data_IF_845006862289
#
_entry.id   IF_845006862289
#
_cell.length_a   1.000
_cell.length_b   1.000
_cell.length_c   1.000
_cell.angle_alpha   90.00
_cell.angle_beta   90.00
_cell.angle_gamma   90.00
#
_symmetry.space_group_name_H-M   'P 1'
#
loop_
_entity.id
_entity.type
_entity.pdbx_description
1 polymer ?
#
# COMPACT_ATOMS: atom_id res chain seq x y z
N UNK A 1 -7.56 -1.06 14.07
CA UNK A 1 -6.20 -1.38 13.47
C UNK A 1 -5.08 -1.19 14.01
N UNK A 2 -3.83 -1.88 14.05
CA UNK A 2 -2.70 -1.66 15.23
C UNK A 2 -1.95 -0.72 14.09
N UNK A 3 -0.83 0.09 15.15
CA UNK A 3 0.03 1.35 14.42
C UNK A 3 0.94 0.83 13.09
N UNK A 4 1.61 -0.31 12.88
CA UNK A 4 1.88 -1.01 12.07
C UNK A 4 1.35 -1.87 11.44
N UNK A 5 0.39 -1.67 10.48
CA UNK A 5 -0.79 -2.64 9.64
C UNK A 5 -0.05 -2.37 8.27
N UNK A 6 0.30 -1.68 7.79
CA UNK A 6 1.46 -1.62 6.50
C UNK A 6 2.26 -2.63 6.48
N UNK A 7 3.13 -2.17 7.33
CA UNK A 7 4.69 -3.23 7.58
C UNK A 7 4.27 -4.28 8.06
N UNK A 8 3.50 -4.92 8.97
CA UNK A 8 3.23 -6.10 9.44
C UNK A 8 2.37 -7.12 7.95
N UNK A 9 1.42 -6.27 7.76
CA UNK A 9 1.40 -7.12 6.23
C UNK A 9 1.75 -7.44 5.15
N UNK A 10 2.79 -6.34 5.03
CA UNK A 10 3.32 -6.82 3.60
C UNK A 10 5.06 -7.82 4.45
N UNK A 11 5.44 -7.96 5.48
CA UNK A 11 6.20 -8.36 6.15
C UNK A 11 5.11 -10.26 5.82
N UNK A 12 4.49 -10.22 6.58
CA UNK A 12 3.54 -11.71 5.97
C UNK A 12 3.56 -11.63 4.38
N UNK A 13 3.19 -11.27 3.65
CA UNK A 13 3.08 -11.43 2.44
C UNK A 13 4.67 -12.13 1.73
N UNK A 14 5.24 -10.97 2.06
CA UNK A 14 6.54 -11.14 0.98
C UNK A 14 7.42 -12.41 1.83
N UNK A 15 6.82 -12.87 2.92
CA UNK A 15 7.46 -14.41 3.82
C UNK A 15 6.94 -15.16 2.80
N UNK A 16 5.64 -15.25 2.79
CA UNK A 16 5.06 -16.57 1.83
C UNK A 16 5.27 -16.71 0.54
N UNK A 17 5.48 -15.06 -0.25
CA UNK A 17 5.70 -15.27 -1.44
C UNK A 17 7.24 -15.76 -1.48
N UNK A 18 8.31 -15.06 -0.95
CA UNK A 18 9.85 -15.77 -0.70
C UNK A 18 9.88 -17.59 -0.81
N UNK A 19 9.32 -18.10 -0.05
CA UNK A 19 9.71 -19.39 0.80
C UNK A 19 8.37 -20.05 -0.40
N UNK A 20 7.82 -19.77 -1.20
CA UNK A 20 7.09 -20.13 -2.53
C UNK A 20 7.77 -20.38 -4.00
N UNK A 21 8.57 -19.07 -3.98
CA UNK A 21 9.74 -18.68 -5.10
C UNK A 21 11.38 -18.54 -4.68
N UNK A 22 11.28 -19.60 -3.80
CA UNK A 22 12.84 -19.44 -3.64
C UNK A 22 13.76 -18.20 -3.43
N UNK A 23 13.52 -16.98 -2.76
CA UNK A 23 13.70 -15.89 -3.07
C UNK A 23 14.13 -15.25 -1.82
N UNK A 24 14.97 -14.43 -1.46
CA UNK A 24 15.71 -13.75 -0.51
C UNK A 24 14.72 -12.60 -0.23
N UNK A 25 13.94 -12.66 1.14
CA UNK A 25 12.76 -11.62 1.84
C UNK A 25 14.02 -11.00 2.56
N UNK A 26 13.46 -9.08 2.73
CA UNK A 26 14.00 -8.39 3.27
C UNK A 26 13.16 -7.89 3.87
N UNK A 27 13.46 -8.30 4.60
CA UNK A 27 12.29 -7.57 6.32
C UNK A 27 11.82 -5.69 5.69
N UNK A 28 10.46 -5.21 5.61
CA UNK A 28 9.75 -3.96 5.42
C UNK A 28 10.29 -3.39 6.17
N UNK A 29 10.96 -2.31 5.55
CA UNK A 29 11.65 -0.44 6.32
C UNK A 29 9.97 -0.08 6.67
N UNK A 30 10.58 -0.13 8.38
CA UNK A 30 9.76 0.94 9.24
C UNK A 30 10.26 2.06 9.61
N UNK A 31 9.65 2.68 10.04
CA UNK A 31 8.64 3.43 9.72
C UNK A 31 9.01 3.64 8.12
N UNK A 32 7.85 4.33 7.56
CA UNK A 32 7.68 5.22 6.27
C UNK A 32 7.75 5.93 6.16
N UNK A 33 7.10 7.11 5.28
CA UNK A 33 6.99 8.41 4.42
C UNK A 33 5.44 9.04 4.66
N UNK A 34 5.13 8.73 6.28
CA UNK A 34 3.93 9.35 6.45
C UNK A 34 3.44 10.63 7.10
N UNK A 35 3.99 11.83 6.69
CA UNK A 35 3.26 13.34 7.57
C UNK A 35 2.08 13.85 7.41
N UNK A 36 1.94 13.17 6.55
CA UNK A 36 0.33 13.87 6.80
C UNK A 36 -0.39 12.63 7.25
N UNK A 37 -0.15 12.28 8.35
CA UNK A 37 -0.58 11.62 10.06
C UNK A 37 -0.02 12.07 10.99
N UNK A 38 0.89 12.83 11.14
CA UNK A 38 1.58 13.13 12.08
C UNK A 38 0.73 14.11 12.86
N UNK A 39 -0.51 14.22 12.86
CA UNK A 39 -1.49 14.72 13.94
C UNK A 39 -1.93 13.81 14.49
N UNK A 40 -1.93 12.27 14.63
CA UNK A 40 -2.58 11.23 15.22
C UNK A 40 -1.36 10.80 15.99
N UNK A 41 -1.61 10.48 17.27
CA UNK A 41 -0.47 9.90 18.36
C UNK A 41 0.27 8.19 18.02
N UNK A 42 1.66 8.45 17.81
CA UNK A 42 2.17 7.40 17.33
C UNK A 42 2.47 7.09 16.01
N UNK A 43 2.15 8.15 15.27
CA UNK A 43 2.85 8.36 13.50
C UNK A 43 4.34 8.45 13.75
N UNK A 44 5.15 7.65 13.60
CA UNK A 44 6.71 7.86 12.91
C UNK A 44 6.92 7.85 11.35
N UNK A 45 7.57 8.95 11.06
CA UNK A 45 7.60 9.21 9.82
C UNK A 45 9.35 9.50 9.39
N UNK A 46 10.10 9.29 8.30
CA UNK A 46 11.10 9.40 8.24
C UNK A 46 10.55 10.59 6.37
N UNK A 47 11.30 11.47 6.56
CA UNK A 47 11.61 12.13 5.25
C UNK A 47 11.70 11.53 4.08
N UNK A 48 11.39 12.23 2.82
CA UNK A 48 11.24 11.06 1.51
C UNK A 48 13.17 11.01 1.00
N UNK A 49 13.80 12.26 1.94
CA UNK A 49 15.19 12.14 1.47
C UNK A 49 15.77 10.31 2.37
N UNK A 50 15.25 10.56 3.39
CA UNK A 50 15.98 9.24 4.61
C UNK A 50 15.74 8.02 3.71
N UNK A 51 14.10 7.88 3.36
CA UNK A 51 13.53 6.77 3.06
C UNK A 51 13.99 6.42 1.75
N UNK A 52 14.77 7.33 1.35
CA UNK A 52 15.33 7.25 -0.63
C UNK A 52 16.85 6.43 -0.19
N UNK A 53 17.44 6.79 0.92
CA UNK A 53 18.55 6.52 0.98
C UNK A 53 18.78 5.26 1.66
N UNK A 54 18.17 4.69 2.31
CA UNK A 54 17.79 3.53 2.81
C UNK A 54 17.25 2.46 1.92
N UNK A 55 16.35 2.59 1.21
CA UNK A 55 16.27 1.64 0.03
C UNK A 55 17.32 1.68 -1.04
N UNK A 56 18.15 2.89 -1.42
CA UNK A 56 18.84 3.03 -2.32
C UNK A 56 20.28 2.09 -1.43
N UNK A 57 20.39 2.12 -0.21
CA UNK A 57 22.24 1.84 0.01
C UNK A 57 21.48 0.13 0.22
N UNK A 58 20.44 -0.33 0.87
CA UNK A 58 19.93 -1.91 0.61
C UNK A 58 20.21 -2.49 -0.69
N UNK A 59 19.36 -1.47 -1.58
CA UNK A 59 19.27 -2.42 -3.03
C UNK A 59 20.61 -2.43 -3.81
N UNK A 60 21.50 -1.08 -2.88
CA UNK A 60 23.31 -1.22 -3.48
C UNK A 60 23.97 -2.58 -2.87
N UNK A 61 23.99 -2.63 -1.40
CA UNK A 61 24.80 -3.75 -0.78
C UNK A 61 24.39 -4.84 -1.62
N UNK A 62 23.28 -5.38 -1.88
CA UNK A 62 22.91 -6.96 -2.45
C UNK A 62 23.36 -6.61 -4.00
N UNK A 63 23.24 -5.55 -4.78
CA UNK A 63 23.78 -5.39 -5.96
C UNK A 63 25.11 -5.41 -6.02
N UNK A 64 25.67 -5.13 -4.79
CA UNK A 64 27.65 -5.42 -4.96
C UNK A 64 27.58 -6.99 -4.38
N UNK A 65 26.76 -7.77 -3.63
CA UNK A 65 26.77 -8.87 -3.90
C UNK A 65 26.44 -9.85 -4.79
N UNK A 66 26.32 -9.27 -6.27
CA UNK A 66 25.47 -9.75 -7.52
C UNK A 66 23.84 -10.46 -7.77
N UNK A 67 23.51 -9.78 -6.74
CA UNK A 67 21.74 -9.23 -6.88
C UNK A 67 21.28 -8.86 -8.33
N UNK A 68 21.13 -9.05 -9.07
CA UNK A 68 20.63 -8.98 -10.31
C UNK A 68 18.65 -7.96 -10.43
N UNK A 69 18.19 -8.81 -9.51
CA UNK A 69 16.50 -9.05 -9.63
C UNK A 69 15.77 -8.30 -8.53
N UNK A 70 14.92 -7.39 -8.28
CA UNK A 70 14.89 -6.88 -6.96
C UNK A 70 13.00 -6.71 -7.27
N UNK A 71 12.57 -6.92 -6.27
CA UNK A 71 10.90 -6.67 -6.29
C UNK A 71 10.58 -5.91 -4.81
N UNK A 72 10.20 -4.55 -5.34
CA UNK A 72 9.67 -4.34 -4.52
C UNK A 72 7.83 -3.73 -4.19
N UNK A 73 7.96 -4.11 -2.70
CA UNK A 73 6.52 -4.00 -2.66
C UNK A 73 6.27 -3.15 -1.89
N UNK A 74 5.04 -2.30 -1.95
CA UNK A 74 4.36 -1.13 -1.33
C UNK A 74 3.21 -1.10 -1.04
N UNK A 75 2.62 -1.12 0.45
CA UNK A 75 1.42 -1.11 1.16
C UNK A 75 1.09 0.03 1.74
N UNK A 76 1.68 1.17 1.59
CA UNK A 76 1.54 2.40 1.87
C UNK A 76 1.78 3.97 1.28
N UNK A 77 0.68 4.19 0.61
CA UNK A 77 0.28 5.22 -0.36
C UNK A 77 1.14 6.09 -0.16
N UNK A 78 1.70 6.89 0.85
CA UNK A 78 2.30 7.84 0.98
C UNK A 78 4.22 7.64 0.48
N UNK A 79 4.33 6.47 0.62
CA UNK A 79 6.07 5.81 -0.31
C UNK A 79 6.34 5.90 -1.48
N UNK A 80 4.58 5.66 -2.49
CA UNK A 80 4.92 5.78 -3.95
C UNK A 80 5.72 6.48 -4.54
N UNK A 81 5.83 8.02 -4.54
CA UNK A 81 6.73 8.42 -5.12
C UNK A 81 8.49 8.34 -4.56
N UNK A 82 9.10 8.38 -3.51
CA UNK A 82 9.93 7.80 -3.10
C UNK A 82 10.36 6.15 -3.39
N UNK A 83 9.45 5.35 -3.88
CA UNK A 83 9.52 4.07 -4.23
C UNK A 83 9.94 3.81 -5.99
N UNK A 84 9.06 4.87 -6.60
CA UNK A 84 9.41 5.20 -7.90
C UNK A 84 10.65 5.71 -7.99
N UNK A 85 11.04 7.21 -7.55
CA UNK A 85 12.58 7.36 -7.12
C UNK A 85 13.57 6.86 -7.14
N UNK A 86 13.48 5.66 -6.17
CA UNK A 86 14.60 4.75 -6.05
C UNK A 86 14.47 3.92 -7.01
N UNK A 87 13.51 3.14 -7.31
CA UNK A 87 13.32 2.17 -8.70
C UNK A 87 14.52 2.86 -9.57
N UNK A 88 14.14 4.02 -10.13
CA UNK A 88 14.94 4.96 -11.07
C UNK A 88 16.27 4.92 -11.07
N UNK A 89 16.25 5.59 -9.83
CA UNK A 89 17.95 5.31 -9.49
C UNK A 89 18.63 4.01 -9.25
N UNK A 90 18.13 3.58 -8.82
CA UNK A 90 18.46 2.03 -8.45
C UNK A 90 19.14 1.53 -9.91
N UNK A 91 18.19 1.24 -11.06
CA UNK A 91 18.34 0.87 -12.24
C UNK A 91 18.88 1.89 -13.32
N UNK A 92 19.71 2.81 -13.30
CA UNK A 92 20.84 3.62 -13.80
C UNK A 92 22.11 3.16 -12.63
N UNK A 93 21.64 3.24 -11.74
CA UNK A 93 23.42 3.38 -10.85
C UNK A 93 24.05 1.91 -10.32
N UNK A 94 23.31 1.33 -10.28
CA UNK A 94 23.64 -0.40 -10.23
C UNK A 94 23.28 -1.27 -11.34
N UNK A 95 22.84 -0.85 -12.36
CA UNK A 95 22.48 -1.92 -13.58
C UNK A 95 21.96 -3.10 -13.21
N UNK A 96 20.59 -3.25 -12.76
CA UNK A 96 19.88 -4.06 -11.91
C UNK A 96 18.25 -3.68 -12.24
N UNK A 97 17.54 -5.03 -12.79
CA UNK A 97 16.13 -5.34 -12.74
C UNK A 97 15.38 -5.21 -11.08
N UNK A 98 14.25 -3.86 -12.03
CA UNK A 98 13.59 -3.64 -9.91
C UNK A 98 12.21 -3.33 -10.94
N UNK A 99 11.22 -4.49 -10.25
CA UNK A 99 10.16 -4.33 -10.62
C UNK A 99 9.11 -3.65 -9.23
N UNK A 100 8.00 -3.18 -9.67
CA UNK A 100 6.75 -3.25 -8.40
C UNK A 100 5.66 -3.41 -8.85
N UNK A 101 5.65 -4.87 -9.05
CA UNK A 101 3.71 -4.87 -9.05
C UNK A 101 2.59 -4.68 -8.34
N UNK A 102 1.54 -4.42 -8.94
CA UNK A 102 0.58 -3.66 -8.79
C UNK A 102 -0.04 -4.78 -7.92
N UNK A 103 -0.19 -6.10 -8.25
CA UNK A 103 -1.41 -7.26 -7.88
C UNK A 103 -1.90 -7.18 -8.77
N UNK A 104 -3.01 -8.06 -8.32
CA UNK A 104 -4.07 -8.45 -9.75
C UNK A 104 -5.07 -7.51 -9.88
N UNK A 105 -5.38 -7.43 -11.55
CA UNK A 105 -6.51 -6.14 -11.74
C UNK A 105 -8.04 -6.59 -12.08
N UNK A 106 -7.89 -8.20 -12.83
CA UNK A 106 -8.50 -8.72 -13.59
C UNK A 106 -9.42 -9.49 -13.11
N UNK A 107 -8.75 -10.20 -11.61
CA UNK A 107 -9.78 -10.73 -10.80
C UNK A 107 -11.25 -10.82 -10.89
N UNK A 108 -12.10 -10.96 -10.92
CA UNK A 108 -13.89 -10.62 -9.96
C UNK A 108 -13.73 -10.31 -8.99
N UNK A 109 -12.86 -10.57 -7.60
CA UNK A 109 -12.30 -10.04 -6.47
C UNK A 109 -11.88 -8.63 -6.63
N UNK A 110 -10.72 -8.84 -7.48
CA UNK A 110 -10.00 -7.37 -7.42
C UNK A 110 -10.87 -6.34 -8.26
N UNK A 111 -11.73 -6.36 -8.70
CA UNK A 111 -12.33 -6.12 -9.76
C UNK A 111 -13.64 -5.01 -8.69
N UNK A 112 -14.58 -6.30 -8.14
CA UNK A 112 -15.48 -6.19 -6.87
C UNK A 112 -14.70 -5.37 -5.76
N UNK A 113 -13.73 -5.72 -5.33
CA UNK A 113 -12.95 -4.66 -4.51
C UNK A 113 -12.77 -3.10 -4.59
N UNK A 114 -12.07 -2.89 -6.10
CA UNK A 114 -11.62 -1.62 -7.00
C UNK A 114 -12.93 -1.02 -6.98
N UNK A 115 -13.83 -1.64 -7.71
CA UNK A 115 -15.17 -0.63 -7.78
C UNK A 115 -15.68 0.37 -6.42
N UNK A 116 -15.82 -1.09 -4.98
CA UNK A 116 -16.20 -0.96 -3.99
C UNK A 116 -15.25 0.24 -3.45
N UNK A 117 -13.92 0.55 -3.54
CA UNK A 117 -12.95 1.16 -2.97
C UNK A 117 -13.38 3.46 -3.58
N UNK A 118 -13.26 2.38 -5.03
CA UNK A 118 -13.95 4.20 -5.35
C UNK A 118 -15.18 4.53 -5.09
N UNK A 119 -15.73 3.41 -5.18
CA UNK A 119 -17.60 4.48 -4.88
C UNK A 119 -17.27 4.51 -3.53
N UNK A 120 -16.71 3.82 -2.50
CA UNK A 120 -16.69 4.71 -1.14
C UNK A 120 -15.69 5.16 -0.41
N UNK A 121 -14.46 5.78 -1.58
CA UNK A 121 -13.51 6.77 -0.89
C UNK A 121 -12.73 5.48 -0.24
N UNK A 122 -12.51 4.61 0.03
CA UNK A 122 -11.33 3.67 0.65
C UNK A 122 -10.08 4.07 0.58
N UNK A 123 -9.73 5.31 1.21
CA UNK A 123 -8.02 5.50 1.24
C UNK A 123 -7.50 5.02 2.63
N UNK A 124 -7.81 4.98 3.60
CA UNK A 124 -6.68 4.57 5.14
C UNK A 124 -8.16 4.04 5.99
N UNK A 125 -7.87 2.89 6.53
CA UNK A 125 -8.86 2.11 8.11
C UNK A 125 -9.92 1.64 6.97
N UNK A 126 -10.25 1.92 6.02
CA UNK A 126 -11.75 1.25 5.36
C UNK A 126 -11.72 -0.24 5.32
N UNK A 127 -13.11 -0.98 5.28
CA UNK A 127 -13.11 -2.68 5.12
C UNK A 127 -12.52 -3.76 4.36
N UNK A 128 -11.67 -2.88 3.38
CA UNK A 128 -10.35 -3.65 2.61
C UNK A 128 -9.04 -4.14 3.81
N UNK A 129 -8.81 -2.48 4.22
CA UNK A 129 -7.79 -2.39 5.44
C UNK A 129 -7.96 -3.47 6.70
N UNK A 130 -9.09 -3.37 7.11
CA UNK A 130 -9.79 -4.10 8.19
C UNK A 130 -9.84 -5.69 7.61
N UNK A 131 -10.12 -6.23 6.68
CA UNK A 131 -10.54 -7.45 5.97
C UNK A 131 -9.07 -7.83 5.99
N UNK A 132 -7.26 -7.32 5.25
CA UNK A 132 -6.52 -7.80 5.75
C UNK A 132 -5.59 -8.09 6.68
N UNK A 133 -6.03 -6.63 7.53
CA UNK A 133 -5.46 -7.06 8.65
C UNK A 133 -6.42 -8.30 9.89
N UNK A 134 -7.34 -8.07 9.58
CA UNK A 134 -8.01 -9.55 10.32
C UNK A 134 -7.66 -10.63 9.99
N UNK A 135 -7.37 -10.84 8.32
CA UNK A 135 -6.77 -12.10 8.25
C UNK A 135 -5.21 -11.91 8.72
N UNK A 136 -4.58 -11.27 9.05
CA UNK A 136 -2.95 -11.52 8.79
C UNK A 136 -2.39 -11.37 10.56
N UNK A 137 -3.32 -10.80 11.17
CA UNK A 137 -3.26 -10.20 12.79
C UNK A 137 -4.83 -10.10 13.36
N UNK A 138 -5.17 -10.68 13.31
CA UNK A 138 -6.66 -10.45 14.31
C UNK A 138 -6.38 -9.67 15.70
N UNK A 139 -5.59 -10.79 16.45
CA UNK A 139 -5.21 -10.36 17.81
C UNK A 139 -4.56 -9.29 17.93
N UNK A 140 -4.48 -8.43 17.15
CA UNK A 140 -4.10 -6.98 17.29
C UNK A 140 -5.11 -6.00 16.75
N UNK A 141 -6.06 -6.52 16.14
CA UNK A 141 -7.23 -5.57 15.94
C UNK A 141 -8.26 -5.34 16.91
N UNK A 142 -7.95 -4.59 17.40
CA UNK A 142 -8.98 -4.26 18.84
C UNK A 142 -11.02 -3.35 17.63
N UNK A 143 -11.39 -4.10 17.04
CA UNK A 143 -12.37 -4.23 16.37
C UNK A 143 -13.53 -3.42 17.66
N UNK A 144 -13.63 -3.51 18.37
CA UNK A 144 -14.63 -2.22 19.67
C UNK A 144 -14.42 -1.34 19.78
N UNK A 145 -12.85 -0.79 18.94
CA UNK A 145 -12.84 0.68 19.06
C UNK A 145 -13.50 1.40 17.31
N UNK A 146 -13.50 0.83 16.69
CA UNK A 146 -13.96 0.71 15.42
C UNK A 146 -15.51 1.86 15.68
N UNK A 147 -15.58 3.14 14.94
CA UNK A 147 -17.10 3.60 14.89
C UNK A 147 -17.24 3.84 13.42
N UNK A 148 -18.26 4.37 13.35
CA UNK A 148 -19.09 4.95 12.16
C UNK A 148 -18.32 6.12 11.65
N UNK A 149 -18.07 6.26 10.40
CA UNK A 149 -17.12 7.12 9.20
C UNK A 149 -17.32 8.18 9.82
N UNK A 150 -18.86 8.87 9.49
CA UNK A 150 -19.42 9.52 9.84
C UNK A 150 -18.88 11.09 11.49
N UNK A 151 -19.32 9.54 12.28
CA UNK A 151 -18.40 10.45 13.62
C UNK A 151 -16.70 11.29 13.57
N UNK A 152 -16.20 10.51 12.62
CA UNK A 152 -14.72 11.25 12.34
C UNK A 152 -14.53 12.15 11.48
N UNK A 153 -15.45 12.06 10.33
CA UNK A 153 -15.28 13.37 9.61
C UNK A 153 -15.28 14.50 10.21
N UNK A 154 -14.55 15.93 9.53
CA UNK A 154 -14.33 16.88 9.84
C UNK A 154 -15.08 17.96 8.86
N UNK A 155 -15.04 17.30 7.71
CA UNK A 155 -15.33 18.09 6.40
C UNK A 155 -16.94 18.44 6.60
N UNK A 156 -16.67 20.01 5.97
CA UNK A 156 -18.15 20.62 6.14
C UNK A 156 -19.04 19.68 5.05
N UNK A 157 -20.50 19.97 5.64
CA UNK A 157 -21.37 19.35 4.91
C UNK A 157 -21.58 19.66 3.22
N UNK A 158 -20.90 21.13 2.96
CA UNK A 158 -20.63 21.03 1.57
C UNK A 158 -19.78 20.71 0.88
N UNK A 159 -18.76 20.19 1.78
CA UNK A 159 -17.62 19.22 1.00
C UNK A 159 -17.87 17.89 0.64
N UNK A 160 -18.98 17.68 1.80
CA UNK A 160 -19.40 16.10 2.11
C UNK A 160 -20.27 16.11 0.17
N UNK A 161 -21.17 16.98 0.42
CA UNK A 161 -22.32 17.05 -0.80
C UNK A 161 -21.33 16.81 -1.82
N UNK A 162 -20.28 18.10 -2.05
CA UNK A 162 -19.58 18.02 -3.39
C UNK A 162 -18.52 16.64 -3.61
N UNK A 163 -18.26 15.65 -2.50
CA UNK A 163 -17.52 14.63 -2.97
C UNK A 163 -18.49 13.48 -2.61
N UNK A 164 -20.25 13.44 -3.03
CA UNK A 164 -21.02 12.46 -3.14
C UNK A 164 -20.67 11.51 -4.03
N UNK A 165 -20.59 10.41 -4.19
CA UNK A 165 -20.40 9.44 -5.29
C UNK A 165 -21.43 8.78 -6.04
N UNK A 166 -22.10 9.61 -5.80
CA UNK A 166 -23.43 9.71 -6.46
C UNK A 166 -23.85 10.67 -7.56
N UNK A 167 -23.00 11.46 -7.40
CA UNK A 167 -22.93 12.54 -8.41
C UNK A 167 -22.35 12.24 -10.35
N UNK A 168 -23.02 12.58 -10.74
CA UNK A 168 -22.25 12.21 -12.37
C UNK A 168 -21.39 12.44 -12.80
N UNK A 169 -20.48 13.85 -11.98
CA UNK A 169 -19.78 14.48 -12.34
C UNK A 169 -18.84 13.90 -11.35
N UNK A 170 -18.83 13.11 -10.31
CA UNK A 170 -17.74 12.81 -9.41
C UNK A 170 -16.28 12.36 -9.79
N UNK A 171 -16.19 11.54 -10.80
CA UNK A 171 -14.88 11.50 -10.96
C UNK A 171 -13.59 12.94 -11.25
N UNK A 172 -14.40 13.84 -11.98
CA UNK A 172 -13.68 15.38 -11.93
C UNK A 172 -13.87 15.67 -10.98
N UNK A 173 -15.32 15.65 -9.99
CA UNK A 173 -14.92 16.32 -8.39
C UNK A 173 -13.88 15.38 -7.38
N UNK A 174 -13.65 14.34 -7.73
CA UNK A 174 -12.88 13.14 -6.97
C UNK A 174 -11.42 14.28 -7.20
N UNK A 175 -11.13 14.25 -8.74
CA UNK A 175 -9.63 14.91 -9.14
C UNK A 175 -9.16 16.39 -8.43
N UNK A 176 -10.49 17.12 -8.55
CA UNK A 176 -10.49 18.29 -7.97
C UNK A 176 -9.98 18.24 -6.24
N UNK A 177 -10.73 17.64 -5.83
CA UNK A 177 -10.53 17.42 -4.36
C UNK A 177 -9.03 17.00 -3.87
N UNK A 178 -8.34 15.54 -4.81
CA UNK A 178 -7.33 15.30 -4.43
C UNK A 178 -6.02 16.27 -4.93
N UNK A 179 -6.67 17.43 -6.34
CA UNK A 179 -5.49 18.26 -6.49
C UNK A 179 -4.91 19.19 -5.85
N UNK A 180 -6.17 20.03 -5.06
CA UNK A 180 -6.92 21.09 -4.72
C UNK A 180 -6.09 21.29 -3.05
N UNK A 181 -6.81 19.89 -2.18
CA UNK A 181 -6.74 19.94 -0.72
C UNK A 181 -5.13 19.57 -0.86
N UNK A 182 -4.43 17.90 -1.28
CA UNK A 182 -3.29 17.51 -1.00
C UNK A 182 -3.52 16.99 -0.05
N UNK A 183 -4.39 15.82 1.04
CA UNK A 183 -4.91 16.61 2.36
C UNK A 183 -4.08 15.91 3.54
N UNK A 184 -3.62 16.71 4.48
CA UNK A 184 -3.72 16.56 5.49
C UNK A 184 -4.56 14.97 6.39
N UNK A 185 -4.31 14.09 6.42
CA UNK A 185 -5.69 13.25 7.33
C UNK A 185 -6.38 13.88 8.44
N UNK A 186 -5.82 14.85 9.08
CA UNK A 186 -6.83 15.97 10.14
C UNK A 186 -7.39 16.51 9.05
N UNK A 187 -7.42 17.12 8.12
CA UNK A 187 -8.30 17.68 7.35
C UNK A 187 -9.94 17.09 6.99
N UNK A 188 -9.40 16.18 6.43
CA UNK A 188 -10.84 15.00 6.70
C UNK A 188 -11.28 14.02 7.53
N UNK A 189 -10.69 13.93 8.75
CA UNK A 189 -10.91 12.92 9.90
C UNK A 189 -10.33 13.41 11.04
N UNK A 190 -11.02 13.76 12.13
CA UNK A 190 -10.38 13.32 13.72
C UNK A 190 -10.04 11.96 14.02
N UNK A 191 -10.51 10.93 13.95
CA UNK A 191 -10.13 9.40 14.57
C UNK A 191 -9.16 8.84 13.10
N UNK A 192 -8.81 8.92 12.57
CA UNK A 192 -7.55 8.68 11.42
C UNK A 192 -8.21 7.88 10.20
N UNK A 193 -9.95 7.43 9.93
CA UNK A 193 -10.72 7.06 9.42
C UNK A 193 -10.81 7.47 7.71
N UNK A 194 -10.20 7.34 6.95
CA UNK A 194 -10.56 7.99 5.52
C UNK A 194 -11.30 6.84 4.40
N UNK A 195 -12.18 6.63 5.05
CA UNK A 195 -13.18 6.14 3.86
C UNK A 195 -14.97 6.12 4.34
N UNK A 196 -15.69 5.97 3.27
CA UNK A 196 -17.14 5.99 3.56
C UNK A 196 -17.65 4.47 3.70
N UNK A 197 -16.84 4.45 4.58
CA UNK A 197 -17.53 2.98 4.77
C UNK A 197 -17.43 2.42 5.66
N UNK A 198 -17.83 1.64 6.92
CA UNK A 198 -18.16 1.31 8.26
C UNK A 198 -17.02 0.35 8.19
N UNK A 199 -15.53 0.16 8.86
CA UNK A 199 -14.33 -0.71 9.13
C UNK A 199 -15.33 -1.76 9.38
N UNK A 200 -15.98 -2.33 10.09
CA UNK A 200 -16.84 -3.37 10.75
C UNK A 200 -17.30 -4.61 9.70
N UNK A 201 -17.65 -3.89 8.65
CA UNK A 201 -17.79 -4.75 7.27
C UNK A 201 -16.89 -5.58 6.62
N UNK A 202 -15.18 -5.16 7.21
CA UNK A 202 -13.82 -5.36 6.74
C UNK A 202 -14.08 -7.22 7.81
N UNK A 203 -13.70 -8.62 7.02
CA UNK A 203 -13.39 -9.70 7.31
C UNK A 203 -12.32 -10.72 7.40
N UNK A 204 -12.46 -11.10 7.83
CA UNK A 204 -10.67 -12.10 7.81
C UNK A 204 -10.98 -13.40 6.51
N UNK A 205 -11.97 -13.25 5.82
CA UNK A 205 -12.35 -14.46 5.12
C UNK A 205 -12.39 -13.93 3.51
N UNK A 206 -12.51 -12.62 3.32
CA UNK A 206 -12.22 -11.55 2.57
C UNK A 206 -10.85 -11.10 2.28
N UNK A 207 -10.12 -10.86 3.47
CA UNK A 207 -9.05 -10.71 3.77
C UNK A 207 -7.91 -11.83 2.89
N UNK A 208 -8.36 -13.19 3.56
CA UNK A 208 -7.89 -14.54 2.94
C UNK A 208 -8.01 -14.35 1.38
N UNK A 209 -9.21 -14.45 0.58
CA UNK A 209 -9.18 -14.27 -0.44
C UNK A 209 -8.56 -13.34 -1.58
N UNK A 210 -8.36 -11.60 -0.74
CA UNK A 210 -7.58 -11.39 -1.60
C UNK A 210 -5.70 -11.54 -1.64
N UNK A 211 -5.54 -12.01 -0.08
CA UNK A 211 -4.59 -11.84 0.01
C UNK A 211 -3.74 -13.54 -1.10
N UNK A 212 -4.59 -14.23 -0.93
CA UNK A 212 -4.37 -15.55 -1.88
C UNK A 212 -4.37 -15.24 -3.08
N UNK A 213 -5.05 -13.86 -3.96
CA UNK A 213 -4.84 -14.13 -5.37
C UNK A 213 -3.95 -12.66 -5.45
N UNK A 214 -3.06 -11.88 -4.33
CA UNK A 214 -2.22 -11.60 -4.27
C UNK A 214 -1.02 -12.30 -4.24
N UNK A 215 -1.21 -13.33 -3.51
CA UNK A 215 0.33 -14.08 -3.26
C UNK A 215 0.44 -14.50 -5.11
N UNK A 216 -0.34 -15.50 -5.37
CA UNK A 216 -0.86 -16.56 -6.61
C UNK A 216 -0.58 -15.36 -7.60
N UNK A 217 -0.76 -14.08 -7.72
CA UNK A 217 -0.25 -13.27 -8.92
C UNK A 217 1.24 -12.89 -8.95
N UNK A 218 1.60 -13.13 -7.55
CA UNK A 218 2.97 -12.18 -6.98
C UNK A 218 4.19 -13.20 -7.53
N UNK A 219 3.49 -14.68 -7.42
CA UNK A 219 4.59 -15.96 -7.15
C UNK A 219 4.77 -16.46 -9.00
N UNK A 220 3.56 -16.15 -9.50
CA UNK A 220 3.45 -16.01 -11.11
C UNK A 220 4.48 -14.64 -11.40
N UNK A 221 4.17 -13.86 -11.53
CA UNK A 221 5.06 -12.86 -11.67
C UNK A 221 6.60 -13.54 -11.63
N UNK A 222 6.72 -13.85 -10.49
CA UNK A 222 8.41 -14.08 -9.92
C UNK A 222 9.07 -14.83 -11.28
N UNK A 223 8.08 -16.43 -11.10
CA UNK A 223 8.46 -17.31 -11.54
C UNK A 223 8.89 -16.96 -13.20
N UNK A 224 7.65 -16.31 -14.26
CA UNK A 224 8.00 -15.78 -15.64
C UNK A 224 8.93 -14.73 -15.59
N UNK A 225 8.96 -13.93 -14.16
CA UNK A 225 9.99 -13.01 -14.77
C UNK A 225 11.99 -13.41 -14.43
N UNK A 226 11.98 -14.46 -13.57
CA UNK A 226 13.09 -15.12 -13.50
C UNK A 226 13.51 -15.95 -14.63
N UNK A 227 12.35 -15.92 -15.51
CA UNK A 227 13.15 -16.94 -16.85
C UNK A 227 12.99 -15.59 -17.77
N UNK A 228 13.29 -14.21 -17.91
CA UNK A 228 13.68 -13.39 -18.82
C UNK A 228 15.09 -13.08 -18.37
N UNK A 229 15.64 -13.10 -19.73
CA UNK A 229 17.29 -13.02 -19.53
C UNK A 229 17.65 -11.45 -19.03
N UNK A 230 18.42 -11.01 -18.46
CA UNK A 230 19.09 -10.00 -18.13
C UNK A 230 19.58 -8.77 -19.29
N UNK A 231 19.22 -8.23 -19.25
CA UNK A 231 19.28 -6.63 -20.18
C UNK A 231 21.12 -6.83 -20.59
N UNK A 232 21.81 -6.79 -21.61
CA UNK A 232 23.26 -6.66 -21.66
C UNK A 232 24.00 -5.85 -20.98
N UNK A 233 23.83 -4.80 -20.67
CA UNK A 233 24.31 -3.78 -20.53
C UNK A 233 24.18 -4.48 -18.17
N UNK A 234 23.60 -5.29 -18.06
CA UNK A 234 23.22 -5.74 -16.85
C UNK A 234 23.79 -7.46 -16.30
N UNK A 235 24.82 -7.92 -17.10
CA UNK A 235 25.02 -9.18 -17.46
C UNK A 235 26.80 -8.79 -16.42
N UNK A 236 27.66 -7.81 -16.92
CA UNK A 236 28.60 -7.43 -16.06
C UNK A 236 28.82 -7.26 -14.56
#
# INVERSE_FOLDING_TARGET
LPLGTDSLGVAKFIHEVASLTNSVCIHPCWPGYSPHHMSFPGTVTFSSETLLGILMDTIGSFAHHGVKRFIMVNYHGGNEQTFQLAIQKARSKYKVMIAAPSGPKNTELAKEIQERMARYLEVHSGPRETSFALHYFPELCEMWRAEDWENGLVLSKELQEFMDPDREDYELVSQIFYASFGPMTEDITRNGQYASSDPRKGNAEEGAAMMKEAVEFMVDFIELWKSLPLPPAYRD
#
